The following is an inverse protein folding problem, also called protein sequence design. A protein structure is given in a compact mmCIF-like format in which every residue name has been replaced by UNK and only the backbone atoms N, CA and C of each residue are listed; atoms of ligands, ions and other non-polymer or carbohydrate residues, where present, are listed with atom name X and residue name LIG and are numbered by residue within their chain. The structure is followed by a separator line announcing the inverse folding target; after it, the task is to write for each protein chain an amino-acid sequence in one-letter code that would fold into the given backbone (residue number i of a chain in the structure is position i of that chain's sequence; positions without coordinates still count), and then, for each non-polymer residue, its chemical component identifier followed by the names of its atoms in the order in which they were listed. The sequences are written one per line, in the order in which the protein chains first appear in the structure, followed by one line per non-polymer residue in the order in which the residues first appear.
data_IF_314982272869
#
_entry.id   IF_314982272869
#
_cell.length_a   1.000
_cell.length_b   1.000
_cell.length_c   1.000
_cell.angle_alpha   90.00
_cell.angle_beta   90.00
_cell.angle_gamma   90.00
#
_symmetry.space_group_name_H-M   'P 1'
#
loop_
_entity.id
_entity.type
_entity.pdbx_description
1 polymer ?
#
# COMPACT_ATOMS: atom_id res chain seq x y z
N UNK A 1 22.82 7.29 -23.65
CA UNK A 1 22.15 7.38 -25.05
C UNK A 1 20.77 6.24 -24.86
N UNK A 2 20.59 6.66 -24.62
CA UNK A 2 18.98 6.00 -24.78
C UNK A 2 18.00 6.82 -25.50
N UNK A 3 17.47 6.53 -26.85
CA UNK A 3 16.98 7.08 -28.35
C UNK A 3 15.72 6.78 -28.37
N UNK A 4 14.47 7.85 -28.40
CA UNK A 4 13.15 7.38 -29.24
C UNK A 4 12.33 6.72 -27.48
N UNK A 5 11.21 7.56 -28.06
CA UNK A 5 10.33 8.35 -28.79
C UNK A 5 9.49 9.10 -27.95
N UNK A 6 9.02 10.16 -28.38
CA UNK A 6 7.80 11.21 -27.30
C UNK A 6 6.80 10.33 -27.42
N UNK A 7 6.17 9.66 -26.88
CA UNK A 7 4.93 9.50 -26.01
C UNK A 7 5.47 9.19 -24.58
N UNK A 8 4.74 10.16 -23.73
CA UNK A 8 4.92 10.29 -22.26
C UNK A 8 4.72 8.90 -21.36
N UNK A 9 4.83 7.56 -22.04
CA UNK A 9 4.76 6.65 -21.57
C UNK A 9 5.83 5.50 -21.63
N UNK A 10 7.04 5.98 -20.41
CA UNK A 10 8.01 4.66 -21.14
C UNK A 10 7.38 3.63 -20.09
N UNK A 11 8.17 2.72 -20.08
CA UNK A 11 7.56 1.13 -20.21
C UNK A 11 7.62 0.77 -18.27
N UNK A 12 8.11 1.61 -18.19
CA UNK A 12 8.54 1.25 -16.43
C UNK A 12 7.30 2.71 -16.05
N UNK A 13 6.73 3.63 -16.36
CA UNK A 13 5.62 3.73 -15.57
C UNK A 13 4.44 2.93 -15.87
N UNK A 14 3.60 2.86 -17.03
CA UNK A 14 2.75 1.59 -17.50
C UNK A 14 3.04 0.09 -16.12
N UNK A 15 4.28 0.01 -15.78
CA UNK A 15 4.67 -0.90 -14.98
C UNK A 15 4.10 -0.70 -13.08
N UNK A 16 4.52 0.45 -12.98
CA UNK A 16 4.31 1.20 -11.91
C UNK A 16 2.61 1.55 -11.83
N UNK A 17 1.90 1.77 -12.55
CA UNK A 17 0.45 1.71 -12.59
C UNK A 17 0.06 0.53 -12.50
N UNK A 18 0.05 -0.46 -13.24
CA UNK A 18 -0.27 -1.95 -13.11
C UNK A 18 -0.03 -2.31 -11.91
N UNK A 19 0.75 -2.27 -11.19
CA UNK A 19 1.16 -2.67 -9.71
C UNK A 19 0.48 -2.21 -8.95
N UNK A 20 0.31 -0.64 -8.90
CA UNK A 20 -0.80 -0.22 -7.92
C UNK A 20 -2.26 -0.44 -7.91
N UNK A 21 -2.73 -0.76 -9.49
CA UNK A 21 -4.41 -1.19 -9.49
C UNK A 21 -3.92 -2.99 -9.28
N UNK A 22 -3.42 -3.69 -9.31
CA UNK A 22 -3.27 -5.24 -8.72
C UNK A 22 -3.45 -4.75 -7.28
N UNK A 23 -2.72 -3.92 -6.81
CA UNK A 23 -2.44 -4.00 -5.27
C UNK A 23 -4.07 -3.23 -4.69
N UNK A 24 -4.56 -2.31 -5.30
CA UNK A 24 -5.61 -1.96 -4.94
C UNK A 24 -7.13 -3.37 -4.98
N UNK A 25 -6.65 -3.80 -6.15
CA UNK A 25 -7.37 -5.12 -5.96
C UNK A 25 -7.17 -5.92 -4.77
N UNK A 26 -6.17 -6.08 -4.34
CA UNK A 26 -5.76 -7.53 -3.26
C UNK A 26 -5.73 -6.65 -2.53
N UNK A 27 -6.00 -5.10 -1.86
CA UNK A 27 -6.01 -5.08 -0.71
C UNK A 27 -7.72 -4.71 -0.15
N UNK A 28 -8.46 -4.27 -1.53
CA UNK A 28 -10.48 -4.21 -1.42
C UNK A 28 -10.47 -6.08 -0.67
N UNK A 29 -9.98 -6.97 -1.45
CA UNK A 29 -10.64 -8.25 -0.65
C UNK A 29 -9.95 -8.50 0.81
N UNK A 30 -8.50 -8.25 1.08
CA UNK A 30 -8.48 -8.20 2.58
C UNK A 30 -9.46 -7.39 3.16
N UNK A 31 -9.31 -5.65 3.45
CA UNK A 31 -9.99 -4.71 3.76
C UNK A 31 -11.38 -5.30 3.95
N UNK A 32 -11.95 -6.40 3.14
CA UNK A 32 -13.45 -6.64 3.14
C UNK A 32 -13.73 -7.63 4.12
N UNK A 33 -12.30 -8.21 4.53
CA UNK A 33 -12.20 -9.14 5.70
C UNK A 33 -12.45 -8.78 7.00
N UNK A 34 -11.31 -7.89 6.79
CA UNK A 34 -10.70 -7.57 8.23
C UNK A 34 -11.48 -6.25 8.90
N UNK A 35 -11.51 -5.26 8.00
CA UNK A 35 -12.37 -4.45 8.38
C UNK A 35 -11.24 -3.44 9.20
N UNK A 36 -10.62 -3.32 9.28
CA UNK A 36 -9.09 -2.02 9.68
C UNK A 36 -9.14 -0.81 9.88
N UNK A 37 -9.04 -0.19 11.08
CA UNK A 37 -9.07 1.31 11.26
C UNK A 37 -8.11 1.84 10.41
N UNK A 38 -6.75 0.93 10.35
CA UNK A 38 -5.57 1.60 9.72
C UNK A 38 -4.82 0.34 9.32
N UNK A 39 -4.28 0.48 7.95
CA UNK A 39 -3.29 -0.07 7.41
C UNK A 39 -1.77 0.44 7.08
N UNK A 40 -0.60 -0.37 7.89
CA UNK A 40 0.32 0.34 7.95
C UNK A 40 1.30 -0.59 6.37
N UNK A 41 1.56 0.05 5.79
CA UNK A 41 2.89 -0.30 4.63
C UNK A 41 3.85 -0.71 5.14
N UNK A 42 4.61 -2.16 5.21
CA UNK A 42 6.08 -1.74 5.10
C UNK A 42 6.92 -2.78 4.01
N UNK A 43 8.54 -2.77 4.29
CA UNK A 43 8.99 -3.40 3.38
C UNK A 43 9.76 -2.26 2.18
N UNK A 44 10.16 -2.43 1.76
CA UNK A 44 11.14 -1.80 0.78
C UNK A 44 10.34 -0.90 -0.62
N UNK A 45 9.26 -1.73 -0.54
CA UNK A 45 8.38 -0.53 -1.82
C UNK A 45 7.61 0.29 -0.78
N UNK A 46 7.33 0.46 0.29
CA UNK A 46 6.25 1.06 1.21
C UNK A 46 7.29 2.57 1.08
N UNK A 47 8.91 2.29 1.12
CA UNK A 47 9.42 3.71 0.82
C UNK A 47 9.05 4.58 -0.30
N UNK A 48 8.25 3.88 -1.62
CA UNK A 48 7.71 4.63 -2.63
C UNK A 48 6.33 5.40 -2.31
N UNK A 49 6.61 7.03 -2.41
CA UNK A 49 5.54 8.06 -1.96
C UNK A 49 4.41 7.73 -2.84
N UNK A 50 5.11 7.44 -4.13
CA UNK A 50 3.87 7.54 -5.14
C UNK A 50 2.56 6.11 -5.22
N UNK A 51 3.13 5.62 -4.06
CA UNK A 51 2.03 4.26 -3.50
C UNK A 51 1.20 4.77 -2.78
N UNK A 52 1.26 5.32 -1.97
CA UNK A 52 0.10 6.18 -1.62
C UNK A 52 -0.74 7.16 -2.09
N UNK A 53 -0.42 7.73 -3.00
CA UNK A 53 -1.06 9.11 -3.93
C UNK A 53 -2.30 8.20 -4.36
N UNK A 54 -3.43 8.69 -4.18
CA UNK A 54 -4.70 8.04 -4.68
C UNK A 54 -4.99 6.08 -4.83
N UNK A 55 -3.83 6.24 -3.28
CA UNK A 55 -4.01 4.57 -2.90
C UNK A 55 -5.58 4.13 -2.40
N UNK A 56 -6.33 4.99 -1.65
CA UNK A 56 -7.36 4.80 -0.95
C UNK A 56 -8.64 4.88 -2.02
N UNK A 57 -8.40 6.25 -3.02
CA UNK A 57 -9.35 6.08 -4.21
C UNK A 57 -9.36 5.00 -5.76
N UNK A 58 -8.37 4.41 -5.20
CA UNK A 58 -8.34 3.35 -5.84
C UNK A 58 -8.40 1.59 -5.33
N UNK A 59 -8.67 1.83 -4.04
CA UNK A 59 -8.81 0.30 -3.00
C UNK A 59 -10.47 0.62 -3.31
N UNK A 60 -11.16 1.67 -2.79
CA UNK A 60 -12.44 1.75 -2.91
C UNK A 60 -13.87 1.66 -3.48
N UNK A 61 -13.37 1.36 -5.01
CA UNK A 61 -14.49 0.25 -5.88
C UNK A 61 -14.50 -1.46 -6.10
N UNK A 62 -13.14 -1.96 -4.73
CA UNK A 62 -13.07 -3.03 -4.51
C UNK A 62 -13.71 -3.37 -3.34
N UNK A 63 -14.27 -2.44 -2.66
CA UNK A 63 -14.87 -2.72 -1.15
C UNK A 63 -16.11 -2.78 -1.26
N UNK A 64 -17.02 -3.47 -0.10
CA UNK A 64 -18.56 -3.35 0.12
C UNK A 64 -19.24 -1.93 -0.33
N UNK A 65 -20.08 -1.43 -0.80
CA UNK A 65 -20.46 -0.53 -0.52
C UNK A 65 -21.04 0.48 0.67
N UNK A 66 -21.08 -0.50 1.32
CA UNK A 66 -21.65 0.66 2.74
C UNK A 66 -19.86 0.41 3.72
N UNK A 67 -19.17 -0.37 3.27
CA UNK A 67 -16.97 -0.20 3.96
C UNK A 67 -16.92 1.15 4.32
N UNK A 68 -16.23 1.28 5.03
CA UNK A 68 -15.24 3.00 5.23
C UNK A 68 -13.74 2.42 4.40
N UNK A 69 -13.23 3.16 4.26
CA UNK A 69 -11.73 3.20 4.00
C UNK A 69 -10.67 3.42 4.99
N UNK A 70 -9.89 2.79 5.34
CA UNK A 70 -8.96 2.40 6.38
C UNK A 70 -7.90 3.76 6.26
N UNK A 71 -7.33 4.30 7.32
CA UNK A 71 -6.07 5.29 6.57
C UNK A 71 -4.75 4.41 6.42
N UNK A 72 -4.82 4.74 5.39
CA UNK A 72 -3.53 4.52 4.74
C UNK A 72 -2.02 4.93 5.59
N UNK A 73 -0.71 4.27 5.80
CA UNK A 73 -0.05 5.04 6.46
C UNK A 73 1.07 3.85 6.42
N UNK A 74 2.81 4.84 6.11
CA UNK A 74 4.03 4.27 5.74
C UNK A 74 4.45 3.55 7.30
N UNK A 75 5.40 2.41 7.23
CA UNK A 75 5.93 1.90 8.38
C UNK A 75 6.35 2.96 9.01
N UNK A 76 7.01 2.96 10.17
CA UNK A 76 7.92 4.08 11.19
C UNK A 76 9.29 3.63 11.58
N UNK A 77 9.42 2.11 11.59
CA UNK A 77 9.43 1.20 12.16
C UNK A 77 11.07 -0.15 11.91
N UNK A 78 10.84 0.14 10.36
CA UNK A 78 11.65 -0.47 9.73
C UNK A 78 12.16 -1.71 10.08
N UNK A 79 13.87 -1.63 9.99
CA UNK A 79 14.20 -2.89 10.14
C UNK A 79 14.08 -2.93 11.60
N UNK A 80 14.16 -2.53 12.92
CA UNK A 80 13.66 -2.34 14.48
C UNK A 80 12.43 -3.09 14.23
N UNK A 81 11.42 -3.22 13.49
CA UNK A 81 10.36 -3.31 13.66
C UNK A 81 10.28 -4.82 14.31
N UNK A 82 10.16 -5.48 13.87
CA UNK A 82 10.79 -7.04 14.21
C UNK A 82 11.07 -7.10 15.85
N UNK A 83 12.30 -6.43 16.20
CA UNK A 83 12.46 -6.62 17.64
C UNK A 83 11.52 -5.69 18.50
N UNK A 84 11.36 -5.22 18.02
CA UNK A 84 10.11 -3.85 18.66
C UNK A 84 9.04 -4.78 19.01
N UNK A 85 8.18 -5.46 17.96
CA UNK A 85 7.34 -6.37 17.57
C UNK A 85 7.40 -7.23 19.28
N UNK A 86 8.44 -8.19 18.98
CA UNK A 86 8.67 -9.17 19.94
C UNK A 86 8.90 -8.38 21.48
N UNK A 87 9.21 -7.46 21.78
CA UNK A 87 9.46 -6.87 22.93
C UNK A 87 7.68 -6.66 23.69
N UNK A 88 7.34 -6.20 22.75
CA UNK A 88 5.84 -5.61 22.97
C UNK A 88 5.00 -6.61 22.68
N UNK A 89 4.98 -8.40 22.78
CA UNK A 89 4.51 -9.57 23.18
C UNK A 89 4.18 -9.47 24.68
N UNK A 90 5.03 -8.56 25.44
CA UNK A 90 4.79 -8.90 27.08
C UNK A 90 4.52 -7.33 27.88
N UNK A 91 3.98 -6.94 26.86
CA UNK A 91 3.56 -5.46 27.86
C UNK A 91 2.14 -5.03 27.81
N UNK A 92 1.61 -6.10 27.85
CA UNK A 92 0.11 -6.59 28.09
C UNK A 92 -0.22 -7.17 29.53
N UNK A 93 -1.25 -6.75 30.32
CA UNK A 93 -1.16 -7.19 31.89
C UNK A 93 -1.40 -8.73 31.39
#
# INVERSE_FOLDING_TARGET
MFSGDSSGDTPALAQVERYRDLLAVCLGNILTLLDPQMVVLGGVLSNFDALYDDLAERVEPHLLPVARLPRFAKARHGDAGGMRGAAFLHIRD
#
